data_IF_253470767128
#
_entry.id   IF_253470767128
#
_cell.length_a   1.000
_cell.length_b   1.000
_cell.length_c   1.000
_cell.angle_alpha   90.00
_cell.angle_beta   90.00
_cell.angle_gamma   90.00
#
_symmetry.space_group_name_H-M   'P 1'
#
loop_
_entity.id
_entity.type
_entity.pdbx_description
1 polymer ?
#
# COMPACT_ATOMS: atom_id res chain seq x y z
N UNK A 1 3.77 -2.38 2.14
CA UNK A 1 2.38 -2.24 0.88
C UNK A 1 3.19 -2.52 -0.58
N UNK A 2 4.39 -2.98 -0.92
CA UNK A 2 4.86 -3.46 -1.63
C UNK A 2 4.37 -4.76 -2.08
N UNK A 3 4.44 -6.20 -0.70
CA UNK A 3 4.26 -7.17 -1.21
C UNK A 3 2.75 -7.70 -1.24
N UNK A 4 1.54 -6.33 -1.09
CA UNK A 4 0.72 -6.63 -0.95
C UNK A 4 -0.11 -7.00 -2.84
N UNK A 5 0.74 -6.09 -3.39
CA UNK A 5 0.55 -6.04 -5.06
C UNK A 5 1.01 -7.52 -5.39
N UNK A 6 1.94 -7.88 -5.16
CA UNK A 6 2.67 -8.87 -5.62
C UNK A 6 1.78 -10.23 -5.08
N UNK A 7 1.55 -10.45 -3.97
CA UNK A 7 0.61 -11.45 -3.66
C UNK A 7 -0.58 -11.54 -4.63
N UNK A 8 -1.04 -10.38 -4.49
CA UNK A 8 -2.36 -10.45 -5.26
C UNK A 8 -2.52 -10.74 -6.68
N UNK A 9 -1.18 -10.09 -7.21
CA UNK A 9 -1.02 -10.70 -8.83
C UNK A 9 -0.58 -12.47 -8.69
N UNK A 10 -0.06 -12.89 -7.87
CA UNK A 10 0.36 -14.02 -8.06
C UNK A 10 -0.76 -14.82 -7.57
N UNK A 11 -1.86 -15.03 -6.98
CA UNK A 11 -2.48 -15.40 -6.45
C UNK A 11 -3.46 -15.41 -7.82
N UNK A 12 -3.58 -14.35 -8.66
CA UNK A 12 -3.95 -14.05 -9.95
C UNK A 12 -3.22 -14.94 -10.97
N UNK A 13 -2.71 -14.84 -10.97
CA UNK A 13 -2.08 -15.46 -12.06
C UNK A 13 -1.87 -17.25 -11.53
N UNK A 14 -2.06 -18.20 -10.74
CA UNK A 14 -2.45 -19.24 -10.40
C UNK A 14 -3.77 -19.73 -10.93
N UNK A 15 -4.65 -18.79 -10.42
CA UNK A 15 -6.42 -18.79 -10.26
C UNK A 15 -6.49 -19.00 -12.45
N UNK A 16 -5.32 -18.05 -12.57
CA UNK A 16 -5.52 -18.16 -14.18
C UNK A 16 -5.14 -19.08 -15.11
N UNK A 17 -3.96 -19.63 -14.36
CA UNK A 17 -3.46 -20.86 -15.08
C UNK A 17 -3.83 -22.40 -14.66
N UNK A 18 -4.82 -22.17 -13.67
CA UNK A 18 -6.01 -23.12 -13.59
C UNK A 18 -7.58 -23.21 -14.29
N UNK A 19 -7.54 -21.82 -15.76
CA UNK A 19 -8.41 -21.60 -16.48
C UNK A 19 -9.94 -20.76 -15.53
N UNK A 20 -9.43 -20.31 -14.57
CA UNK A 20 -10.67 -19.93 -13.85
C UNK A 20 -10.21 -18.06 -14.00
N UNK A 21 -11.64 -17.86 -14.24
CA UNK A 21 -11.81 -16.17 -14.47
C UNK A 21 -11.96 -15.58 -12.78
N UNK A 22 -11.14 -14.36 -12.68
CA UNK A 22 -10.26 -14.05 -11.24
C UNK A 22 -11.75 -12.50 -10.97
N UNK A 23 -11.87 -12.56 -9.52
CA UNK A 23 -12.44 -11.02 -9.46
C UNK A 23 -11.65 -10.50 -7.90
N UNK A 24 -11.74 -9.44 -7.78
CA UNK A 24 -10.15 -9.02 -6.50
C UNK A 24 -11.64 -8.45 -6.02
N UNK A 25 -11.30 -8.33 -4.68
CA UNK A 25 -12.39 -7.65 -3.80
C UNK A 25 -11.40 -6.90 -2.90
N UNK A 26 -11.53 -5.81 -2.81
CA UNK A 26 -10.41 -5.09 -1.88
C UNK A 26 -11.63 -4.44 -0.39
N UNK A 27 -10.60 -4.91 0.51
CA UNK A 27 -11.44 -4.42 1.57
C UNK A 27 -11.23 -3.05 1.96
N UNK A 28 -10.77 -1.69 1.00
CA UNK A 28 -11.19 -0.42 1.00
C UNK A 28 -10.75 0.35 0.13
N UNK A 29 -11.48 1.28 0.12
CA UNK A 29 -11.49 2.04 -1.37
C UNK A 29 -9.72 2.59 -2.05
N UNK A 30 -9.25 2.37 -0.71
CA UNK A 30 -7.64 2.74 -1.04
C UNK A 30 -6.97 1.83 -1.54
N UNK A 31 -7.21 0.62 -0.95
CA UNK A 31 -6.60 -0.84 -1.41
C UNK A 31 -6.93 -1.16 -3.24
N UNK A 32 -8.25 -0.51 -3.33
CA UNK A 32 -9.29 -1.19 -4.31
C UNK A 32 -8.42 0.15 -5.35
N UNK A 33 -8.17 1.29 -5.78
CA UNK A 33 -7.61 2.05 -6.31
C UNK A 33 -6.18 1.56 -6.50
N UNK A 34 -5.17 1.24 -5.32
CA UNK A 34 -3.90 0.65 -5.31
C UNK A 34 -3.80 -0.83 -6.62
N UNK A 35 -4.78 -1.49 -6.63
CA UNK A 35 -4.96 -2.61 -7.02
C UNK A 35 -5.48 -3.02 -8.42
N UNK A 36 -6.49 -1.62 -8.67
CA UNK A 36 -6.65 -1.34 -9.66
C UNK A 36 -5.77 -0.58 -10.88
N UNK A 37 -4.63 -0.04 -10.06
CA UNK A 37 -3.28 0.68 -10.83
C UNK A 37 -2.28 -0.34 -11.46
N UNK A 38 -2.32 -1.18 -10.71
CA UNK A 38 -0.89 -2.51 -10.92
C UNK A 38 -1.83 -3.20 -12.36
N UNK A 39 -0.48 -2.69 -13.32
CA UNK A 39 -0.21 -3.27 -14.66
C UNK A 39 -0.63 -4.92 -14.35
N UNK A 40 0.04 -5.55 -13.61
CA UNK A 40 -0.20 -7.39 -13.14
C UNK A 40 -1.59 -7.47 -13.30
N UNK A 41 -2.35 -6.65 -12.95
CA UNK A 41 -3.83 -6.85 -12.34
C UNK A 41 -4.60 -6.04 -13.96
N UNK A 42 -4.07 -5.75 -14.69
CA UNK A 42 -4.99 -5.28 -16.13
C UNK A 42 -5.45 -6.31 -16.85
N UNK A 43 -6.51 -5.72 -17.17
CA UNK A 43 -7.71 -6.88 -17.12
C UNK A 43 -8.83 -7.33 -16.25
N UNK A 44 -8.17 -7.46 -15.26
CA UNK A 44 -9.27 -7.74 -13.47
C UNK A 44 -9.87 -7.14 -13.04
N UNK A 45 -10.91 -7.90 -12.69
CA UNK A 45 -12.23 -6.58 -12.20
C UNK A 45 -11.62 -7.06 -10.66
N UNK A 46 -11.42 -5.76 -10.13
CA UNK A 46 -11.41 -5.14 -9.07
C UNK A 46 -12.54 -4.18 -8.09
N UNK A 47 -13.09 -4.48 -7.25
CA UNK A 47 -14.22 -3.92 -6.70
C UNK A 47 -13.56 -3.78 -5.02
N UNK A 48 -14.94 -3.57 -4.21
CA UNK A 48 -14.50 -2.71 -3.08
C UNK A 48 -16.17 -3.81 -2.22
N UNK A 49 -16.01 -3.93 -1.29
CA UNK A 49 -17.12 -4.77 -0.31
C UNK A 49 -18.69 -4.64 -0.53
N UNK A 50 -18.95 -3.59 -1.69
CA UNK A 50 -20.32 -3.34 -1.94
C UNK A 50 -20.47 -4.56 -3.20
N UNK A 51 -19.71 -4.93 -3.83
CA UNK A 51 -19.97 -6.31 -4.62
C UNK A 51 -20.09 -7.21 -3.92
N UNK A 52 -20.14 -7.44 -2.66
CA UNK A 52 -20.73 -8.85 -2.13
C UNK A 52 -22.23 -8.82 -2.18
N UNK A 53 -22.27 -7.42 -1.41
CA UNK A 53 -24.07 -6.97 -1.00
C UNK A 53 -24.73 -7.55 -2.55
N UNK A 54 -24.41 -6.86 -3.66
CA UNK A 54 -25.08 -6.69 -4.79
C UNK A 54 -25.04 -8.36 -5.52
N UNK A 55 -24.16 -9.06 -5.04
CA UNK A 55 -23.81 -9.95 -5.84
C UNK A 55 -22.64 -10.25 -6.82
N UNK A 56 -22.10 -8.75 -7.28
CA UNK A 56 -21.79 -8.73 -8.71
C UNK A 56 -20.21 -9.23 -8.14
N UNK A 57 -18.98 -9.52 -7.02
CA UNK A 57 -18.16 -10.37 -6.57
C UNK A 57 -18.61 -11.96 -7.27
N UNK A 58 -19.20 -12.29 -7.17
CA UNK A 58 -19.11 -13.59 -7.55
C UNK A 58 -19.09 -14.23 -8.67
N UNK A 59 -18.30 -14.39 -9.78
CA UNK A 59 -18.25 -15.38 -10.91
C UNK A 59 -18.49 -16.71 -11.18
N UNK A 60 -19.37 -17.44 -11.51
CA UNK A 60 -20.13 -18.81 -10.99
C UNK A 60 -18.98 -19.43 -11.97
N UNK A 61 -18.33 -20.35 -10.63
CA UNK A 61 -17.02 -21.35 -11.17
C UNK A 61 -15.79 -20.59 -11.15
N UNK A 62 -15.64 -19.48 -11.11
CA UNK A 62 -14.57 -18.50 -10.84
C UNK A 62 -13.45 -18.64 -9.56
N UNK A 63 -12.95 -17.97 -9.45
CA UNK A 63 -12.04 -17.40 -7.89
C UNK A 63 -12.14 -15.94 -7.96
N UNK A 64 -12.60 -15.53 -6.03
CA UNK A 64 -12.63 -14.37 -5.55
C UNK A 64 -11.43 -14.02 -4.76
N UNK A 65 -10.62 -13.55 -5.09
CA UNK A 65 -9.53 -12.96 -3.90
C UNK A 65 -9.66 -12.05 -3.60
N UNK A 66 -9.31 -12.00 -2.16
CA UNK A 66 -10.09 -11.15 -1.14
C UNK A 66 -8.76 -10.53 -0.55
N UNK A 67 -8.65 -9.28 -0.72
CA UNK A 67 -6.89 -8.25 -0.40
C UNK A 67 -7.50 -8.12 1.33
N UNK A 68 -6.38 -8.44 2.04
CA UNK A 68 -6.58 -7.87 3.12
C UNK A 68 -7.63 -8.29 3.95
N UNK A 69 -8.16 -9.80 3.96
CA UNK A 69 -9.55 -10.17 4.66
C UNK A 69 -9.73 -10.00 6.18
N UNK A 70 -8.64 -9.97 6.87
CA UNK A 70 -8.59 -9.31 8.19
C UNK A 70 -9.11 -8.07 8.75
N UNK A 71 -9.65 -7.05 7.44
CA UNK A 71 -10.36 -6.29 7.29
C UNK A 71 -12.42 -6.54 7.49
N UNK A 72 -12.55 -7.51 6.78
CA UNK A 72 -13.93 -8.11 7.10
C UNK A 72 -14.21 -8.44 8.32
N UNK A 73 -15.89 -7.70 8.55
CA UNK A 73 -16.62 -8.31 9.53
C UNK A 73 -16.99 -9.56 9.60
N UNK A 74 -17.52 -9.96 10.69
CA UNK A 74 -17.91 -11.48 10.41
C UNK A 74 -19.28 -11.39 9.65
N UNK A 75 -20.18 -10.32 10.03
CA UNK A 75 -21.33 -10.62 8.47
C UNK A 75 -21.12 -10.34 7.12
N UNK A 76 -19.74 -9.74 7.23
CA UNK A 76 -19.30 -9.81 5.01
C UNK A 76 -18.71 -10.82 5.15
N UNK A 77 -18.28 -11.36 6.13
CA UNK A 77 -17.51 -12.74 5.85
C UNK A 77 -18.76 -13.83 5.34
N UNK A 78 -19.43 -13.95 6.30
CA UNK A 78 -20.79 -14.50 6.57
C UNK A 78 -21.50 -14.24 4.84
N UNK A 79 -21.61 -13.00 4.58
CA UNK A 79 -22.43 -13.39 3.29
C UNK A 79 -21.08 -13.22 1.85
N UNK A 80 -20.09 -13.10 2.15
CA UNK A 80 -18.81 -13.82 1.43
C UNK A 80 -19.25 -15.43 1.21
N UNK A 81 -18.82 -16.46 2.21
CA UNK A 81 -18.88 -17.66 2.16
C UNK A 81 -20.67 -18.15 1.36
N UNK A 82 -21.51 -17.70 2.02
CA UNK A 82 -22.74 -17.76 1.51
C UNK A 82 -23.04 -17.67 0.33
N UNK A 83 -22.21 -16.52 -0.46
CA UNK A 83 -22.14 -15.99 -2.26
C UNK A 83 -21.27 -17.34 -2.46
N UNK A 84 -20.08 -17.84 -2.20
CA UNK A 84 -19.23 -18.36 -2.88
C UNK A 84 -19.77 -19.68 -2.82
N UNK A 85 -20.49 -20.09 -1.93
CA UNK A 85 -21.22 -21.42 -2.12
C UNK A 85 -22.25 -21.57 -3.09
N UNK A 86 -23.18 -20.32 -3.31
CA UNK A 86 -24.11 -20.63 -4.33
C UNK A 86 -23.58 -20.69 -5.60
N UNK A 87 -22.62 -19.80 -6.12
CA UNK A 87 -22.16 -19.47 -7.36
C UNK A 87 -20.85 -20.44 -7.80
N UNK A 88 -20.65 -21.51 -6.49
CA UNK A 88 -19.35 -22.87 -6.75
C UNK A 88 -18.38 -21.59 -6.53
N UNK A 89 -17.91 -20.71 -6.35
CA UNK A 89 -16.45 -19.52 -6.50
C UNK A 89 -15.76 -20.32 -5.54
N UNK A 90 -14.58 -20.14 -6.13
CA UNK A 90 -13.25 -20.21 -5.09
C UNK A 90 -13.19 -19.33 -4.18
N UNK A 91 -12.96 -19.40 -3.09
CA UNK A 91 -12.25 -17.46 -2.29
C UNK A 91 -10.79 -18.01 -1.61
N UNK A 92 -9.81 -17.18 -2.00
CA UNK A 92 -8.60 -17.04 -1.84
C UNK A 92 -8.54 -15.79 -0.96
N UNK A 93 -8.67 -16.02 0.56
CA UNK A 93 -8.36 -14.81 1.53
C UNK A 93 -6.39 -14.22 2.08
N UNK A 94 -6.20 -13.13 1.58
CA UNK A 94 -5.25 -12.30 2.11
C UNK A 94 -4.96 -11.99 3.37
N UNK A 95 -4.12 -11.98 4.20
CA UNK A 95 -4.24 -11.86 5.46
C UNK A 95 -2.90 -10.64 5.31
N UNK A 96 -3.47 -9.07 5.67
CA UNK A 96 -2.26 -8.37 5.36
C UNK A 96 -1.38 -8.31 6.77
N UNK A 97 -1.56 -9.16 7.33
CA UNK A 97 -0.68 -9.35 8.75
C UNK A 97 -0.97 -8.30 9.65
N UNK A 98 -1.90 -7.12 9.50
CA UNK A 98 -2.15 -5.89 10.45
C UNK A 98 -3.35 -6.49 11.22
N UNK A 99 -3.34 -6.41 12.31
CA UNK A 99 -4.29 -6.80 13.47
C UNK A 99 -5.18 -4.98 13.56
N UNK A 100 -6.15 -5.09 12.61
CA UNK A 100 -6.86 -3.62 12.89
C UNK A 100 -8.34 -4.50 12.63
N UNK A 101 -9.07 -3.94 13.32
CA UNK A 101 -10.45 -4.42 13.41
C UNK A 101 -10.59 -5.45 13.83
N UNK A 102 -11.81 -6.38 13.20
CA UNK A 102 -12.69 -6.96 14.08
C UNK A 102 -11.79 -8.12 13.60
N UNK A 103 -10.74 -8.53 13.44
CA UNK A 103 -9.57 -9.89 12.86
C UNK A 103 -10.23 -11.19 13.32
N UNK A 104 -11.41 -11.66 14.33
CA UNK A 104 -12.20 -12.79 14.25
C UNK A 104 -12.36 -13.42 14.11
N UNK A 105 -12.95 -12.75 12.55
CA UNK A 105 -13.65 -13.96 11.17
C UNK A 105 -12.54 -14.44 10.56
N UNK A 106 -11.64 -14.05 10.21
CA UNK A 106 -10.20 -14.79 9.74
C UNK A 106 -9.61 -15.92 10.86
N UNK A 107 -9.24 -15.58 11.92
CA UNK A 107 -9.29 -16.17 13.02
C UNK A 107 -9.81 -17.73 13.40
N UNK A 108 -11.70 -17.51 13.28
CA UNK A 108 -12.02 -18.18 13.05
C UNK A 108 -12.44 -19.56 12.38
N UNK A 109 -11.94 -18.79 11.17
CA UNK A 109 -11.87 -19.87 9.88
C UNK A 109 -10.72 -20.50 10.14
N UNK A 110 -9.60 -19.85 10.36
CA UNK A 110 -8.19 -20.88 10.89
C UNK A 110 -8.52 -22.23 11.60
N UNK A 111 -8.96 -21.40 12.82
CA UNK A 111 -9.68 -22.56 14.00
C UNK A 111 -10.82 -23.96 13.01
N UNK A 112 -11.35 -22.96 12.24
CA UNK A 112 -12.29 -24.16 11.38
C UNK A 112 -11.20 -25.08 10.82
N UNK A 113 -10.18 -24.89 10.45
CA UNK A 113 -9.60 -26.01 9.58
C UNK A 113 -9.60 -25.85 8.24
N UNK A 114 -9.68 -24.32 7.92
CA UNK A 114 -9.32 -23.75 6.65
C UNK A 114 -7.88 -23.66 6.38
N UNK A 115 -7.43 -24.56 5.24
CA UNK A 115 -6.28 -24.82 4.76
C UNK A 115 -5.42 -23.28 4.35
N UNK A 116 -4.62 -22.46 5.41
CA UNK A 116 -4.03 -21.71 5.40
C UNK A 116 -2.07 -21.95 5.16
N UNK A 117 -1.81 -21.26 4.15
CA UNK A 117 -0.44 -20.98 3.11
C UNK A 117 0.07 -20.18 3.65
N UNK A 118 0.99 -20.20 4.17
CA UNK A 118 2.56 -18.90 4.45
C UNK A 118 2.78 -18.28 3.10
N UNK A 119 2.64 -16.86 2.62
CA UNK A 119 3.02 -16.79 1.45
C UNK A 119 4.50 -16.18 1.57
N UNK A 120 5.53 -16.92 0.23
CA UNK A 120 6.93 -16.29 0.92
C UNK A 120 7.39 -15.96 0.01
N UNK A 121 6.36 -15.10 -1.07
CA UNK A 121 7.05 -14.87 -2.38
C UNK A 121 7.43 -13.09 -1.94
N UNK A 122 7.78 -12.45 -2.53
CA UNK A 122 8.28 -10.98 -2.07
C UNK A 122 9.64 -10.88 -1.98
N UNK A 123 10.17 -10.09 -2.79
CA UNK A 123 11.47 -9.55 -2.35
C UNK A 123 11.87 -9.64 -0.92
N UNK A 124 12.95 -10.66 -0.48
CA UNK A 124 13.13 -9.94 0.98
C UNK A 124 13.68 -8.42 0.52
N UNK A 125 13.00 -7.78 1.00
CA UNK A 125 14.38 -5.82 1.47
C UNK A 125 14.60 -6.60 2.60
N UNK A 126 16.07 -6.96 2.46
CA UNK A 126 17.05 -6.64 3.27
C UNK A 126 17.01 -5.49 3.41
N UNK A 127 16.00 -5.31 4.60
CA UNK A 127 17.21 -4.00 5.40
C UNK A 127 18.44 -3.69 5.81
N UNK A 128 19.48 -3.24 5.56
CA UNK A 128 20.65 -3.12 6.05
C UNK A 128 20.23 -1.88 7.19
N UNK A 129 20.55 -2.49 8.58
CA UNK A 129 20.18 -1.69 9.41
C UNK A 129 21.96 -1.10 9.69
N UNK A 130 22.08 0.50 9.14
CA UNK A 130 23.21 1.05 9.38
C UNK A 130 22.93 2.11 10.85
N UNK A 131 24.03 1.77 12.09
CA UNK A 131 24.07 2.26 13.30
C UNK A 131 25.45 2.93 13.07
N UNK A 132 24.79 4.56 13.11
CA UNK A 132 25.83 5.41 13.36
C UNK A 132 25.40 6.49 14.44
N UNK A 133 26.30 6.47 15.16
CA UNK A 133 25.88 7.01 16.80
C UNK A 133 26.04 8.64 16.16
N UNK A 134 26.29 8.95 15.33
CA UNK A 134 26.34 10.72 15.09
C UNK A 134 25.70 10.98 14.13
N UNK A 135 24.58 12.21 14.72
CA UNK A 135 23.36 12.54 14.38
C UNK A 135 23.60 13.14 12.81
N UNK A 136 24.72 13.96 12.32
CA UNK A 136 24.93 14.73 11.70
C UNK A 136 25.35 13.90 10.86
N UNK A 137 26.05 13.16 10.93
CA UNK A 137 26.87 11.55 10.12
C UNK A 137 25.65 10.79 9.63
N UNK A 138 24.65 10.55 10.55
CA UNK A 138 23.64 9.92 9.72
C UNK A 138 22.70 10.49 8.63
N UNK A 139 22.32 11.46 8.81
CA UNK A 139 22.06 12.72 8.18
C UNK A 139 22.77 12.66 6.83
N UNK A 140 23.48 12.53 6.78
CA UNK A 140 24.56 13.05 5.41
C UNK A 140 24.63 11.74 4.96
N UNK A 141 25.18 10.64 5.17
CA UNK A 141 25.16 9.15 4.60
C UNK A 141 23.48 8.71 4.16
N UNK A 142 22.58 9.40 4.61
CA UNK A 142 21.39 9.34 4.35
C UNK A 142 20.78 10.49 2.75
N UNK A 143 21.19 11.36 3.04
CA UNK A 143 21.42 12.28 2.14
C UNK A 143 22.02 11.90 0.64
N UNK A 144 23.19 11.20 0.69
CA UNK A 144 24.23 10.70 -0.58
C UNK A 144 23.90 9.97 -0.72
N UNK A 145 23.36 8.31 -0.12
CA UNK A 145 22.68 6.93 -0.16
C UNK A 145 21.28 7.59 -1.41
N UNK A 146 20.30 8.56 -0.87
CA UNK A 146 19.33 9.26 -1.54
C UNK A 146 19.75 9.68 -3.01
N UNK A 147 20.66 10.63 -3.24
CA UNK A 147 21.59 11.32 -4.54
C UNK A 147 22.15 10.05 -5.20
N UNK A 148 22.52 8.96 -4.65
CA UNK A 148 22.99 8.09 -5.77
C UNK A 148 21.63 7.66 -6.46
N UNK A 149 21.07 6.76 -5.47
CA UNK A 149 19.34 6.15 -5.80
C UNK A 149 19.00 7.00 -6.87
N UNK A 150 18.71 8.49 -6.80
CA UNK A 150 18.07 9.12 -7.82
C UNK A 150 19.24 9.24 -9.02
N UNK A 151 20.10 9.45 -8.68
CA UNK A 151 21.15 9.67 -9.91
C UNK A 151 21.01 7.92 -11.01
N UNK A 152 21.15 6.81 -10.15
CA UNK A 152 20.54 5.38 -10.93
C UNK A 152 19.28 5.29 -11.38
N UNK A 153 18.60 6.52 -11.39
CA UNK A 153 16.80 6.15 -11.80
C UNK A 153 16.03 5.51 -11.23
N UNK A 154 16.37 5.05 -9.70
CA UNK A 154 15.58 4.36 -8.83
C UNK A 154 14.85 5.44 -7.97
N UNK A 155 13.82 4.87 -7.60
CA UNK A 155 12.75 5.11 -6.50
C UNK A 155 12.57 5.28 -5.22
N UNK A 156 13.08 6.32 -4.89
CA UNK A 156 13.61 6.38 -3.40
C UNK A 156 12.62 7.36 -2.87
N UNK A 157 12.73 7.10 -1.55
CA UNK A 157 12.09 8.03 -0.24
C UNK A 157 12.81 8.08 0.70
N UNK A 158 12.85 9.54 0.93
CA UNK A 158 13.83 9.40 2.68
C UNK A 158 12.48 9.70 3.72
N UNK A 159 12.89 9.40 4.65
CA UNK A 159 11.92 9.38 5.61
C UNK A 159 12.37 10.22 6.95
N UNK A 160 11.66 10.98 7.55
CA UNK A 160 12.51 11.33 9.14
C UNK A 160 11.30 12.03 9.32
N UNK A 161 11.62 11.89 11.08
CA UNK A 161 10.17 12.49 11.93
C UNK A 161 11.09 13.77 12.47
N UNK A 162 9.65 14.92 12.40
CA UNK A 162 10.45 16.31 13.21
C UNK A 162 10.67 17.22 12.12
N UNK A 163 9.69 18.48 12.17
CA UNK A 163 9.75 19.41 10.69
C UNK A 163 11.37 20.37 11.04
N UNK A 164 11.94 19.93 11.91
CA UNK A 164 13.04 20.59 11.94
C UNK A 164 14.21 19.77 11.21
N UNK A 165 13.90 18.88 11.36
CA UNK A 165 15.31 17.59 10.75
C UNK A 165 14.80 17.40 8.93
N UNK A 166 13.85 17.64 8.94
CA UNK A 166 13.00 17.43 7.47
C UNK A 166 13.39 18.51 6.98
N UNK A 167 13.48 19.65 7.28
CA UNK A 167 14.50 21.51 6.92
C UNK A 167 16.07 21.05 6.84
N UNK A 168 16.73 20.08 7.87
CA UNK A 168 17.90 19.68 7.58
C UNK A 168 18.48 18.69 6.51
N UNK A 169 17.52 17.68 6.68
CA UNK A 169 17.76 16.77 5.54
C UNK A 169 17.61 17.07 4.18
N UNK A 170 16.33 17.96 3.89
CA UNK A 170 15.93 18.43 3.00
C UNK A 170 17.49 19.50 2.10
N UNK A 171 18.03 20.28 3.35
CA UNK A 171 19.18 21.23 2.62
C UNK A 171 20.29 20.03 2.31
N UNK A 172 20.79 18.70 3.13
CA UNK A 172 21.88 18.05 2.73
C UNK A 172 21.87 16.84 1.22
N UNK A 173 20.10 16.88 1.34
CA UNK A 173 19.93 16.26 0.10
C UNK A 173 20.12 16.90 -1.33
N UNK A 174 19.74 18.47 -0.91
CA UNK A 174 20.25 19.15 -2.31
C UNK A 174 21.00 19.50 -2.66
N UNK A 175 22.05 19.56 -1.81
CA UNK A 175 23.56 19.82 -1.70
C UNK A 175 24.45 18.08 -2.40
N UNK A 176 23.79 17.06 -1.72
CA UNK A 176 24.27 15.83 -2.67
C UNK A 176 23.58 15.54 -4.13
N UNK A 177 22.67 15.80 -4.19
CA UNK A 177 22.34 16.24 -5.75
C UNK A 177 22.65 17.10 -6.28
N UNK A 178 23.38 18.00 -6.30
CA UNK A 178 24.29 18.80 -6.84
C UNK A 178 25.66 18.44 -7.18
N UNK A 179 26.18 17.47 -5.87
CA UNK A 179 27.24 17.25 -6.21
C UNK A 179 27.66 16.04 -7.08
N UNK A 180 26.32 15.06 -7.43
CA UNK A 180 26.06 13.93 -8.27
C UNK A 180 25.12 14.51 -9.44
N UNK A 181 25.46 15.89 -9.50
CA UNK A 181 24.78 16.72 -11.26
C UNK A 181 23.67 16.33 -11.76
N UNK A 182 22.91 15.58 -10.48
CA UNK A 182 21.65 15.74 -10.72
C UNK A 182 20.60 16.97 -10.85
N UNK A 183 20.76 17.89 -9.84
CA UNK A 183 20.68 18.80 -9.78
C UNK A 183 21.29 20.15 -10.27
N UNK A 184 21.17 21.44 -11.00
CA UNK A 184 21.75 22.85 -11.26
C UNK A 184 21.94 23.62 -10.12
N UNK A 185 23.44 24.48 -10.40
CA UNK A 185 23.50 25.20 -9.31
C UNK A 185 22.72 26.40 -9.41
N UNK A 186 22.18 26.63 -9.98
CA UNK A 186 21.26 28.01 -9.98
C UNK A 186 20.04 27.90 -9.04
N UNK A 187 19.54 28.02 -8.52
CA UNK A 187 18.29 28.29 -7.02
C UNK A 187 17.33 29.24 -8.24
N UNK A 188 15.97 29.02 -8.20
CA UNK A 188 15.24 29.89 -8.32
C UNK A 188 14.35 30.16 -6.85
N UNK A 189 14.20 31.39 -6.83
CA UNK A 189 13.06 31.83 -5.66
C UNK A 189 11.84 31.49 -6.20
N UNK A 190 10.77 30.92 -5.65
CA UNK A 190 9.48 31.14 -5.98
C UNK A 190 8.57 32.01 -4.68
N UNK A 191 7.77 32.50 -4.50
CA UNK A 191 6.76 32.90 -3.86
C UNK A 191 6.00 31.63 -3.45
N UNK A 192 5.49 31.43 -2.16
CA UNK A 192 4.74 30.27 -1.74
C UNK A 192 4.15 30.42 -0.85
N UNK A 193 2.90 30.00 -0.59
CA UNK A 193 1.76 30.35 0.28
C UNK A 193 2.27 29.49 1.63
N UNK A 194 2.41 30.26 2.26
CA UNK A 194 2.63 29.75 3.89
C UNK A 194 0.95 29.77 4.93
N UNK A 195 0.66 28.14 5.17
CA UNK A 195 -0.03 27.90 5.90
C UNK A 195 -0.34 28.78 7.05
N UNK A 196 -1.32 29.40 7.19
CA UNK A 196 -2.19 29.91 8.50
C UNK A 196 -3.02 29.07 9.48
N UNK A 197 -2.45 29.17 10.81
CA UNK A 197 -3.75 28.10 11.81
C UNK A 197 -4.59 30.06 12.07
N UNK A 198 -5.21 29.75 11.61
CA UNK A 198 -6.59 31.04 12.21
C UNK A 198 -7.93 30.43 12.91
N UNK A 199 -7.71 31.12 14.08
CA UNK A 199 -8.92 30.22 15.04
C UNK A 199 -10.52 30.45 14.35
N UNK A 200 -11.12 29.64 14.64
CA UNK A 200 -12.66 29.64 14.17
C UNK A 200 -12.88 31.33 14.02
N UNK A 201 -12.72 32.57 15.12
CA UNK A 201 -13.31 33.50 14.98
C UNK A 201 -12.56 34.21 13.69
N UNK A 202 -11.62 33.87 13.37
CA UNK A 202 -10.89 34.96 12.81
C UNK A 202 -10.78 33.80 11.09
N UNK A 203 -11.58 33.16 10.67
CA UNK A 203 -11.85 32.30 9.95
C UNK A 203 -12.76 32.58 8.93
N UNK A 204 -13.25 33.33 9.45
CA UNK A 204 -15.11 34.40 9.27
C UNK A 204 -14.36 36.12 8.42
N UNK A 205 -13.13 35.76 9.21
CA UNK A 205 -13.16 38.00 8.32
C UNK A 205 -12.29 37.75 7.42
N UNK A 206 -12.88 38.45 6.36
CA UNK A 206 -12.52 38.41 5.03
C UNK A 206 -11.85 39.98 5.21
N UNK A 207 -10.64 40.35 4.82
CA UNK A 207 -9.95 41.77 4.99
C UNK A 207 -10.39 42.35 3.07
N UNK A 208 -10.83 42.32 2.80
CA UNK A 208 -11.20 43.89 1.46
C UNK A 208 -10.39 44.51 1.05
#
# INVERSE_FOLDING_TARGET
ATGQRERVAELTLMAREQGRDVHILAADNRSRDFLAGDVRLAGETVTGKSALQDGTAFIPGGTLIVDQAEKLSLKETISLLDGAMRHNVQVLLSDGGKRSGTGSALTVLKDSGVNTYRWQGGHQTTADIISEPDKGARYSRLAQEFAVSVREGQESVAQISGTREQSVLNGLIRDSLRQEGVLGEKDTTITALTPVWLDSKSRGVRDY
#
